data_IF_700531924370
#
_entry.id   IF_700531924370
#
_cell.length_a   1.000
_cell.length_b   1.000
_cell.length_c   1.000
_cell.angle_alpha   90.00
_cell.angle_beta   90.00
_cell.angle_gamma   90.00
#
_symmetry.space_group_name_H-M   'P 1'
#
loop_
_entity.id
_entity.type
_entity.pdbx_description
1 polymer ?
#
# COMPACT_ATOMS: atom_id res chain seq x y z
N UNK A 1 5.79 15.04 8.33
CA UNK A 1 4.70 15.83 8.05
C UNK A 1 3.71 16.26 8.65
N UNK A 2 3.45 15.98 10.30
CA UNK A 2 2.85 16.33 10.98
C UNK A 2 1.19 15.33 11.09
N UNK A 3 1.30 14.39 10.11
CA UNK A 3 -0.31 13.92 9.27
C UNK A 3 -0.78 13.14 10.65
N UNK A 4 -1.71 13.47 11.01
CA UNK A 4 -2.65 12.24 11.88
C UNK A 4 -2.66 11.10 11.28
N UNK A 5 -2.15 9.80 12.20
CA UNK A 5 -2.27 8.54 11.76
C UNK A 5 -3.74 8.05 11.76
N UNK A 6 -4.74 8.40 12.45
CA UNK A 6 -6.33 8.84 12.28
C UNK A 6 -6.79 9.01 11.26
N UNK A 7 -6.10 9.87 10.21
CA UNK A 7 -6.70 10.04 8.91
C UNK A 7 -6.35 9.30 8.31
N UNK A 8 -5.35 8.29 8.45
CA UNK A 8 -4.89 7.28 7.34
C UNK A 8 -4.77 6.09 7.51
N UNK A 9 -6.32 5.59 8.31
CA UNK A 9 -6.51 4.61 8.94
C UNK A 9 -5.68 3.14 7.80
N UNK A 10 -5.65 2.13 8.40
CA UNK A 10 -4.72 0.94 7.40
C UNK A 10 -6.35 0.16 6.79
N UNK A 11 -5.87 0.16 5.58
CA UNK A 11 -6.43 -1.02 4.64
C UNK A 11 -5.36 -1.48 3.58
N UNK A 12 -5.75 -2.54 2.60
CA UNK A 12 -4.87 -3.29 1.90
C UNK A 12 -5.38 -2.06 0.62
N UNK A 13 -4.35 -1.61 -0.19
CA UNK A 13 -4.45 -1.40 -1.62
C UNK A 13 -4.79 0.86 -1.09
N UNK A 14 -4.81 1.28 0.46
CA UNK A 14 -5.27 2.69 0.75
C UNK A 14 -3.72 3.21 -0.22
N UNK A 15 -4.61 4.27 -0.19
CA UNK A 15 -3.12 5.59 -1.01
C UNK A 15 -3.91 6.82 -0.62
N UNK A 16 -2.55 7.36 0.22
CA UNK A 16 -2.89 8.78 0.60
C UNK A 16 -1.58 9.42 -0.44
N UNK A 17 -2.26 10.55 -1.02
CA UNK A 17 -1.27 11.37 -1.24
C UNK A 17 -0.14 12.39 0.39
N UNK A 18 0.67 12.82 0.28
CA UNK A 18 1.68 13.43 1.12
C UNK A 18 2.39 14.45 0.47
N UNK A 19 2.55 15.20 1.41
CA UNK A 19 3.31 17.10 1.26
C UNK A 19 4.45 16.63 -0.12
N UNK A 20 4.95 17.41 -0.45
CA UNK A 20 6.29 17.38 -1.83
C UNK A 20 6.36 16.17 -2.54
N UNK A 21 4.99 16.27 -3.21
CA UNK A 21 4.58 15.26 -4.14
C UNK A 21 4.77 13.70 -4.03
N UNK A 22 5.04 13.08 -2.56
CA UNK A 22 4.88 12.20 -2.02
C UNK A 22 4.07 11.30 -1.91
N UNK A 23 3.93 9.81 -1.86
CA UNK A 23 2.84 8.99 -1.61
C UNK A 23 3.30 8.00 -0.57
N UNK A 24 1.88 7.69 -0.12
CA UNK A 24 1.65 6.56 1.24
C UNK A 24 0.84 5.37 0.22
N UNK A 25 1.48 4.05 0.37
CA UNK A 25 0.79 3.04 0.22
C UNK A 25 0.99 2.21 1.37
N UNK A 26 -0.13 1.15 1.20
CA UNK A 26 -0.32 0.71 2.14
C UNK A 26 -0.68 -0.78 1.94
N UNK A 27 -0.31 -2.09 2.54
CA UNK A 27 -0.68 -3.42 2.05
C UNK A 27 -0.42 -4.13 2.88
N UNK A 28 -1.02 -5.28 3.27
CA UNK A 28 -1.31 -6.14 4.05
C UNK A 28 0.35 -7.13 3.82
N UNK A 29 0.88 -7.50 5.19
CA UNK A 29 2.45 -7.70 4.91
C UNK A 29 2.50 -9.17 4.22
N UNK A 30 3.24 -9.29 3.74
CA UNK A 30 3.67 -10.94 2.96
C UNK A 30 4.20 -11.77 3.91
N UNK A 31 3.79 -11.88 4.91
CA UNK A 31 3.60 -13.31 6.13
C UNK A 31 3.04 -14.15 5.15
N UNK A 32 3.41 -15.64 5.38
CA UNK A 32 2.92 -16.66 5.23
C UNK A 32 1.57 -17.15 5.75
N UNK A 33 1.32 -16.28 7.08
CA UNK A 33 -0.17 -16.64 6.97
C UNK A 33 -1.15 -15.76 6.15
N UNK A 34 -0.40 -14.66 5.64
CA UNK A 34 -1.40 -14.00 4.70
C UNK A 34 -1.52 -14.68 3.46
N UNK A 35 -0.29 -15.10 2.58
CA UNK A 35 -0.32 -15.21 1.74
C UNK A 35 -0.92 -16.81 1.07
N UNK A 36 -0.72 -17.66 2.44
CA UNK A 36 -1.16 -18.91 2.35
C UNK A 36 -3.00 -19.09 2.63
N UNK A 37 -3.11 -18.07 3.22
CA UNK A 37 -4.89 -18.41 3.88
C UNK A 37 -5.26 -17.53 2.15
N UNK A 38 -5.01 -16.55 1.43
CA UNK A 38 -5.53 -16.30 0.13
C UNK A 38 -5.89 -14.50 0.76
N UNK A 39 -5.61 -14.48 2.21
CA UNK A 39 -5.70 -13.04 2.78
C UNK A 39 -4.89 -11.45 2.01
N UNK A 40 -4.03 -11.92 1.07
CA UNK A 40 -3.52 -11.63 0.29
C UNK A 40 -2.62 -12.42 -0.69
N UNK A 41 -3.56 -12.05 -1.97
CA UNK A 41 -2.69 -13.18 -3.32
C UNK A 41 -1.75 -12.12 -4.21
N UNK A 42 -1.33 -12.68 -5.06
CA UNK A 42 0.17 -12.41 -5.78
C UNK A 42 -0.17 -10.88 -6.71
N UNK A 43 -1.43 -11.45 -7.12
CA UNK A 43 -2.54 -10.18 -8.44
C UNK A 43 -1.95 -9.13 -7.40
N UNK A 44 -2.99 -9.33 -6.12
CA UNK A 44 -3.03 -8.14 -4.83
C UNK A 44 -1.91 -7.26 -4.86
N UNK A 45 -0.80 -8.11 -4.34
CA UNK A 45 0.29 -7.33 -4.35
C UNK A 45 0.88 -6.77 -5.64
N UNK A 46 1.21 -7.46 -6.51
CA UNK A 46 1.37 -7.16 -7.66
C UNK A 46 0.75 -5.58 -8.28
N UNK A 47 -0.43 -5.30 -8.24
CA UNK A 47 -1.24 -4.34 -8.13
C UNK A 47 -0.60 -3.51 -7.18
N UNK A 48 -0.69 -3.19 -5.80
CA UNK A 48 0.38 -2.25 -5.17
C UNK A 48 1.35 -1.82 -5.80
N UNK A 49 2.06 -2.94 -6.04
CA UNK A 49 3.83 -2.75 -6.79
C UNK A 49 3.40 -2.16 -8.06
N UNK A 50 2.80 -2.19 -8.83
CA UNK A 50 2.83 -1.04 -10.29
C UNK A 50 1.78 -0.01 -9.43
N UNK A 51 1.37 0.26 -8.94
CA UNK A 51 0.65 1.26 -8.48
C UNK A 51 2.07 1.99 -8.08
N UNK A 52 2.77 1.79 -6.78
CA UNK A 52 3.92 2.41 -6.57
C UNK A 52 5.33 2.67 -7.52
N UNK A 53 5.34 1.82 -8.86
CA UNK A 53 6.23 2.16 -9.96
C UNK A 53 5.57 3.48 -10.59
N UNK A 54 4.03 3.27 -11.13
CA UNK A 54 3.48 4.53 -11.91
C UNK A 54 3.88 5.39 -10.94
N UNK A 55 3.20 5.64 -9.70
CA UNK A 55 3.26 7.22 -8.55
C UNK A 55 4.55 7.67 -8.50
N UNK A 56 6.20 6.68 -8.85
CA UNK A 56 7.32 6.99 -8.77
C UNK A 56 7.69 7.49 -10.24
N UNK A 57 6.93 7.35 -10.79
CA UNK A 57 7.36 7.64 -12.53
C UNK A 57 8.37 6.29 -13.17
N UNK A 58 8.05 5.14 -13.03
CA UNK A 58 9.38 4.01 -13.18
C UNK A 58 8.76 3.25 -14.06
#
# INVERSE_FOLDING_TARGET
FGLKKSAHPFFHGAHYPLPQGRHLLASYHVSRQNTQTGRLTREMFLEVLLRAKALAGL
#
